data_IF_166308079301
#
_entry.id   IF_166308079301
#
_cell.length_a   1.000
_cell.length_b   1.000
_cell.length_c   1.000
_cell.angle_alpha   90.00
_cell.angle_beta   90.00
_cell.angle_gamma   90.00
#
_symmetry.space_group_name_H-M   'P 1'
#
loop_
_entity.id
_entity.type
_entity.pdbx_description
1 polymer ?
#
# COMPACT_ATOMS: atom_id res chain seq x y z
N UNK A 1 -7.11 21.72 -87.18
CA UNK A 1 -7.21 20.32 -86.40
C UNK A 1 -7.27 20.38 -85.27
N UNK A 2 -8.26 19.67 -85.11
CA UNK A 2 -9.12 19.82 -83.04
C UNK A 2 -7.80 18.78 -82.68
N UNK A 3 -7.63 18.51 -81.70
CA UNK A 3 -6.46 17.34 -81.19
C UNK A 3 -7.76 16.76 -80.36
N UNK A 4 -7.36 15.14 -81.32
CA UNK A 4 -7.90 13.91 -80.62
C UNK A 4 -7.69 13.72 -79.34
N UNK A 5 -8.85 13.54 -78.41
CA UNK A 5 -8.78 13.31 -76.94
C UNK A 5 -7.98 11.97 -76.83
N UNK A 6 -6.86 12.00 -76.33
CA UNK A 6 -6.31 10.84 -75.72
C UNK A 6 -6.89 10.18 -74.27
N UNK A 7 -6.59 8.63 -73.85
CA UNK A 7 -6.58 8.37 -72.61
C UNK A 7 -5.44 7.23 -72.44
N UNK A 8 -4.55 6.90 -71.98
CA UNK A 8 -3.85 6.13 -71.31
C UNK A 8 -4.67 4.79 -70.69
N UNK A 9 -4.28 3.75 -71.77
CA UNK A 9 -4.86 2.05 -71.15
C UNK A 9 -3.44 1.43 -71.36
N UNK A 10 -3.76 0.06 -70.50
CA UNK A 10 -2.85 -1.01 -70.46
C UNK A 10 -3.91 -1.95 -70.70
N UNK A 11 -3.90 -3.04 -71.26
CA UNK A 11 -4.24 -4.39 -71.45
C UNK A 11 -3.76 -5.85 -70.55
N UNK A 12 -4.30 -6.37 -69.17
CA UNK A 12 -4.19 -7.43 -68.77
C UNK A 12 -3.39 -8.38 -69.29
N UNK A 13 -3.69 -8.85 -70.79
CA UNK A 13 -2.59 -9.86 -71.55
C UNK A 13 -1.89 -9.69 -72.46
N UNK A 14 -2.04 -8.33 -72.50
CA UNK A 14 -1.33 -7.59 -73.61
C UNK A 14 -2.31 -7.97 -75.10
N UNK A 15 -2.11 -6.95 -75.82
CA UNK A 15 -3.04 -6.84 -77.21
C UNK A 15 -2.59 -6.67 -78.94
N UNK A 16 -3.47 -6.37 -79.98
CA UNK A 16 -3.07 -6.08 -80.87
C UNK A 16 -3.49 -4.91 -81.37
N UNK A 17 -3.23 -3.51 -81.36
CA UNK A 17 -4.18 -2.01 -81.04
C UNK A 17 -4.28 -2.10 -83.13
N UNK A 18 -5.39 -2.18 -83.94
CA UNK A 18 -5.20 -2.06 -85.43
C UNK A 18 -4.70 -0.98 -85.78
N UNK A 19 -3.91 -0.48 -87.26
CA UNK A 19 -3.30 0.58 -87.46
C UNK A 19 -3.96 1.75 -87.70
N UNK A 20 -5.31 1.64 -88.08
CA UNK A 20 -6.82 2.62 -88.66
C UNK A 20 -6.83 3.21 -87.20
N UNK A 21 -6.66 2.88 -85.98
CA UNK A 21 -6.89 3.22 -84.70
C UNK A 21 -6.14 4.88 -84.12
N UNK A 22 -4.55 4.12 -84.81
CA UNK A 22 -3.67 4.95 -83.98
C UNK A 22 -2.98 5.80 -84.90
N UNK A 23 -3.96 6.06 -86.53
CA UNK A 23 -3.26 6.39 -87.76
C UNK A 23 -2.09 6.03 -87.64
N UNK A 24 -1.60 4.70 -87.78
CA UNK A 24 -0.71 4.19 -88.01
C UNK A 24 -0.30 3.52 -89.50
N UNK A 25 0.83 3.05 -90.10
CA UNK A 25 1.07 2.10 -91.29
C UNK A 25 1.03 0.93 -90.83
N UNK A 26 0.99 0.24 -89.61
CA UNK A 26 1.02 -1.01 -89.08
C UNK A 26 0.12 -1.62 -88.00
N UNK A 27 -0.11 -2.38 -87.92
CA UNK A 27 -0.44 -2.80 -86.22
C UNK A 27 0.06 -2.58 -85.23
N UNK A 28 -0.10 -2.44 -83.89
CA UNK A 28 1.01 -1.99 -83.11
C UNK A 28 0.60 -3.54 -81.87
N UNK A 29 1.52 -4.24 -81.37
CA UNK A 29 1.18 -5.04 -80.39
C UNK A 29 2.12 -4.90 -79.38
N UNK A 30 1.14 -5.17 -78.52
CA UNK A 30 1.19 -4.18 -77.04
C UNK A 30 1.13 -5.47 -75.86
N UNK A 31 2.57 -5.11 -75.07
CA UNK A 31 2.76 -6.04 -73.98
C UNK A 31 1.58 -6.11 -72.61
N UNK A 32 1.63 -6.81 -71.96
CA UNK A 32 0.93 -6.66 -70.96
C UNK A 32 1.75 -6.04 -69.96
N UNK A 33 -0.09 -5.11 -69.32
CA UNK A 33 0.40 -3.95 -68.66
C UNK A 33 1.32 -2.91 -69.32
N UNK A 34 1.26 -3.08 -70.44
CA UNK A 34 2.25 -1.84 -70.99
C UNK A 34 1.59 -0.94 -71.47
N UNK A 35 1.62 0.38 -71.06
CA UNK A 35 0.74 1.81 -70.87
C UNK A 35 1.15 2.05 -72.33
N UNK A 36 0.02 2.23 -72.96
CA UNK A 36 -0.29 3.01 -74.61
C UNK A 36 -1.45 4.16 -74.66
N UNK A 37 -1.39 5.04 -75.22
CA UNK A 37 -2.44 6.21 -75.39
C UNK A 37 -2.90 5.93 -76.56
N UNK A 38 -4.15 5.75 -76.65
CA UNK A 38 -5.60 5.67 -77.77
C UNK A 38 -6.62 6.68 -77.41
N UNK A 39 -6.99 6.73 -78.80
CA UNK A 39 -8.40 7.60 -79.32
C UNK A 39 -9.18 7.70 -77.28
N UNK A 40 -9.49 8.35 -77.22
CA UNK A 40 -10.71 8.22 -76.05
C UNK A 40 -11.74 7.20 -75.90
N UNK A 41 -12.05 7.64 -77.22
CA UNK A 41 -13.71 6.73 -77.23
C UNK A 41 -13.27 5.24 -77.64
N UNK A 42 -11.91 5.06 -78.47
CA UNK A 42 -11.54 3.41 -78.20
C UNK A 42 -11.38 3.30 -77.37
N UNK A 43 -10.34 3.77 -76.18
CA UNK A 43 -10.09 4.10 -74.86
C UNK A 43 -11.54 3.29 -73.92
N UNK A 44 -12.45 3.95 -74.09
CA UNK A 44 -13.57 4.04 -73.38
C UNK A 44 -14.03 2.93 -73.58
N UNK A 45 -14.63 2.47 -74.63
CA UNK A 45 -14.87 0.87 -75.08
C UNK A 45 -14.11 0.08 -74.59
N UNK A 46 -12.88 -0.06 -74.80
CA UNK A 46 -11.94 -1.04 -73.92
C UNK A 46 -12.07 -1.26 -72.88
N UNK A 47 -12.25 -0.48 -72.03
CA UNK A 47 -12.36 -0.60 -70.49
C UNK A 47 -13.60 -0.92 -70.04
N UNK A 48 -14.32 -0.36 -70.72
CA UNK A 48 -16.20 -0.94 -70.37
C UNK A 48 -16.61 -2.24 -70.94
N UNK A 49 -15.32 -3.24 -71.99
CA UNK A 49 -15.83 -4.14 -72.27
C UNK A 49 -14.80 -4.87 -71.42
N UNK A 50 -14.06 -4.56 -70.44
CA UNK A 50 -12.93 -5.11 -69.27
C UNK A 50 -11.81 -5.37 -70.33
N UNK A 51 -11.46 -5.07 -71.33
CA UNK A 51 -10.54 -5.58 -72.38
C UNK A 51 -9.16 -5.02 -72.05
N UNK A 52 -8.91 -3.50 -71.46
CA UNK A 52 -8.07 -2.50 -70.99
C UNK A 52 -8.56 -1.97 -69.77
N UNK A 53 -8.08 -1.41 -68.94
CA UNK A 53 -7.64 -0.28 -67.88
C UNK A 53 -7.43 0.82 -68.26
N UNK A 54 -7.68 1.64 -67.45
CA UNK A 54 -7.43 3.27 -67.29
C UNK A 54 -5.69 3.17 -66.65
N UNK A 55 -4.89 3.09 -67.16
CA UNK A 55 -3.54 3.06 -66.52
C UNK A 55 -3.54 4.25 -65.41
N UNK A 56 -3.58 5.34 -65.56
CA UNK A 56 -3.29 6.42 -64.62
C UNK A 56 -4.06 5.96 -63.58
N UNK A 57 -5.06 5.69 -63.75
CA UNK A 57 -6.40 5.18 -62.54
C UNK A 57 -5.99 4.50 -61.85
N UNK A 58 -5.43 3.31 -62.10
CA UNK A 58 -4.61 2.35 -62.28
C UNK A 58 -3.20 2.33 -61.19
N UNK A 59 -2.58 3.15 -61.50
CA UNK A 59 -1.61 3.66 -60.74
C UNK A 59 -2.09 5.00 -59.78
N UNK A 60 -2.74 5.27 -59.98
CA UNK A 60 -3.53 6.43 -58.70
C UNK A 60 -3.76 5.27 -57.39
N UNK A 61 -5.12 4.39 -57.47
CA UNK A 61 -5.34 3.41 -57.08
C UNK A 61 -4.90 2.92 -56.25
N UNK A 62 -3.07 1.78 -56.90
CA UNK A 62 -1.63 1.44 -56.62
C UNK A 62 -1.27 1.92 -55.42
N UNK A 63 -1.09 3.43 -55.54
CA UNK A 63 0.07 4.11 -54.60
C UNK A 63 -1.34 4.71 -53.69
N UNK A 64 -2.24 5.21 -53.58
CA UNK A 64 -3.05 4.98 -52.55
C UNK A 64 -3.10 3.30 -51.32
N UNK A 65 -3.65 2.45 -52.16
CA UNK A 65 -3.51 1.02 -51.44
C UNK A 65 -2.78 1.17 -51.03
N UNK A 66 -1.10 1.40 -51.39
CA UNK A 66 -0.06 1.11 -50.79
C UNK A 66 0.37 2.55 -49.84
N UNK A 67 -0.21 3.49 -49.69
CA UNK A 67 0.20 4.07 -48.64
C UNK A 67 -1.03 3.82 -47.72
N UNK A 68 -2.11 3.35 -47.82
CA UNK A 68 -3.32 2.82 -46.72
C UNK A 68 -2.55 1.52 -45.71
N UNK A 69 -1.93 0.53 -46.90
CA UNK A 69 -1.23 -1.05 -46.25
C UNK A 69 0.41 -0.50 -45.48
N UNK A 70 0.73 0.86 -45.94
CA UNK A 70 1.83 1.50 -45.05
C UNK A 70 1.62 1.94 -43.77
N UNK A 71 0.21 2.94 -43.98
CA UNK A 71 0.11 3.40 -42.74
C UNK A 71 -0.68 2.29 -41.59
N UNK A 72 -1.38 1.31 -42.06
CA UNK A 72 -2.10 0.27 -41.43
C UNK A 72 -0.87 -0.35 -40.66
N UNK A 73 0.22 -1.04 -41.38
CA UNK A 73 1.10 -1.78 -40.69
C UNK A 73 2.57 -0.85 -39.85
N UNK A 74 1.89 0.20 -40.09
CA UNK A 74 2.71 1.44 -39.27
C UNK A 74 1.59 1.36 -37.61
N UNK A 75 0.45 1.19 -37.80
CA UNK A 75 -0.27 1.40 -36.95
C UNK A 75 -0.19 0.16 -35.75
N UNK A 76 -0.69 -0.91 -36.52
CA UNK A 76 -0.37 -2.49 -36.01
C UNK A 76 0.89 -2.60 -35.14
N UNK A 77 2.43 -1.95 -35.65
CA UNK A 77 2.99 -2.17 -35.41
C UNK A 77 3.33 -1.40 -33.90
N UNK A 78 2.82 -0.05 -33.78
CA UNK A 78 2.84 0.91 -32.76
C UNK A 78 1.34 0.16 -31.37
N UNK A 79 1.08 -0.67 -32.01
CA UNK A 79 -0.18 -1.26 -31.06
C UNK A 79 0.38 -2.18 -30.42
N UNK A 80 1.09 -3.33 -31.54
CA UNK A 80 2.05 -4.16 -30.72
C UNK A 80 3.28 -3.79 -30.03
N UNK A 81 3.65 -2.59 -30.12
CA UNK A 81 4.77 -2.11 -28.95
C UNK A 81 4.20 -1.53 -27.42
N UNK A 82 3.14 -1.11 -27.68
CA UNK A 82 2.12 -0.50 -26.74
C UNK A 82 1.60 -1.73 -26.02
N UNK A 83 1.13 -3.07 -26.40
CA UNK A 83 0.76 -4.13 -26.10
C UNK A 83 1.67 -4.66 -24.90
N UNK A 84 2.85 -4.74 -25.43
CA UNK A 84 3.94 -5.48 -25.22
C UNK A 84 4.80 -4.25 -23.49
N UNK A 85 4.54 -3.32 -23.69
CA UNK A 85 4.49 -2.54 -22.61
C UNK A 85 4.11 -2.26 -21.71
N UNK A 86 2.49 -2.15 -21.83
CA UNK A 86 1.36 -2.82 -20.81
C UNK A 86 1.41 -4.08 -20.33
N UNK A 87 1.83 -4.80 -21.06
CA UNK A 87 1.76 -6.39 -20.46
C UNK A 87 3.14 -6.19 -19.08
N UNK A 88 4.62 -5.69 -19.57
CA UNK A 88 5.44 -5.68 -18.35
C UNK A 88 4.96 -4.72 -17.73
N UNK A 89 4.13 -4.05 -17.54
CA UNK A 89 3.82 -3.24 -16.58
C UNK A 89 2.73 -4.13 -15.62
N UNK A 90 1.66 -4.50 -16.36
CA UNK A 90 1.11 -5.74 -15.39
C UNK A 90 1.51 -6.79 -14.54
N UNK A 91 3.05 -7.11 -15.57
CA UNK A 91 3.55 -8.18 -14.68
C UNK A 91 4.37 -7.16 -13.47
N UNK A 92 4.49 -6.57 -13.76
CA UNK A 92 5.45 -5.63 -12.32
C UNK A 92 4.44 -5.27 -11.30
N UNK A 93 3.08 -4.63 -11.53
CA UNK A 93 2.45 -4.60 -10.57
C UNK A 93 1.39 -5.65 -10.15
N UNK A 94 1.92 -7.11 -10.59
CA UNK A 94 1.41 -8.25 -10.45
C UNK A 94 2.61 -8.50 -8.82
N UNK A 95 3.86 -8.08 -9.23
CA UNK A 95 5.03 -8.80 -8.39
C UNK A 95 4.50 -7.84 -7.10
N UNK A 96 4.58 -6.72 -7.07
CA UNK A 96 4.19 -5.87 -6.41
C UNK A 96 2.74 -5.98 -5.69
N UNK A 97 1.86 -6.41 -5.84
CA UNK A 97 0.86 -6.74 -5.36
C UNK A 97 0.95 -7.97 -4.69
N UNK A 98 1.95 -9.27 -5.04
CA UNK A 98 2.43 -10.22 -4.67
C UNK A 98 2.99 -9.87 -2.84
N UNK A 99 4.25 -9.02 -3.34
CA UNK A 99 4.94 -8.52 -2.19
C UNK A 99 3.96 -7.71 -1.49
N UNK A 100 3.32 -7.11 -1.37
CA UNK A 100 2.28 -6.04 -0.12
C UNK A 100 1.92 -6.76 0.09
N UNK A 101 0.99 -8.01 -0.05
CA UNK A 101 0.35 -9.10 0.51
C UNK A 101 1.27 -9.67 1.15
N UNK A 102 2.47 -10.15 0.96
CA UNK A 102 2.92 -10.91 2.09
C UNK A 102 3.85 -9.94 2.75
N UNK A 103 3.77 -8.63 3.06
CA UNK A 103 4.53 -7.72 3.92
C UNK A 103 2.92 -7.60 4.83
N UNK A 104 1.59 -7.46 4.10
CA UNK A 104 0.75 -7.63 5.28
C UNK A 104 0.15 -8.57 6.01
N UNK A 105 0.41 -9.52 5.32
CA UNK A 105 0.36 -11.03 6.10
C UNK A 105 1.95 -10.94 7.43
N UNK A 106 2.70 -10.45 7.00
CA UNK A 106 3.51 -10.46 8.62
C UNK A 106 3.71 -9.49 9.29
N UNK A 107 2.77 -8.20 8.94
CA UNK A 107 2.67 -7.27 9.74
C UNK A 107 1.10 -7.95 10.66
N UNK A 108 0.23 -8.61 10.13
CA UNK A 108 -0.91 -8.68 11.20
C UNK A 108 -0.62 -10.00 12.18
N UNK A 109 0.38 -10.99 11.52
CA UNK A 109 1.13 -12.00 12.77
C UNK A 109 2.00 -11.19 13.52
N UNK A 110 2.61 -10.13 13.30
CA UNK A 110 3.33 -9.34 14.46
C UNK A 110 2.57 -8.50 15.35
N UNK A 111 1.81 -8.03 14.92
CA UNK A 111 0.13 -7.12 15.61
C UNK A 111 -0.22 -8.28 16.24
N UNK A 112 -0.46 -9.73 16.16
CA UNK A 112 -1.36 -10.78 16.78
C UNK A 112 -0.72 -10.98 18.17
N UNK A 113 0.87 -10.89 17.59
CA UNK A 113 1.80 -11.40 18.74
C UNK A 113 1.87 -10.40 19.89
N UNK A 114 1.59 -9.04 19.96
CA UNK A 114 1.92 -7.93 20.62
C UNK A 114 0.50 -7.93 21.02
N UNK A 115 -0.70 -8.26 20.42
CA UNK A 115 -1.72 -8.01 21.40
C UNK A 115 -1.94 -9.08 22.45
N UNK A 116 -1.35 -10.61 21.92
CA UNK A 116 -0.91 -11.97 23.05
C UNK A 116 -0.30 -11.37 24.29
N UNK A 117 0.98 -10.71 23.72
CA UNK A 117 1.63 -10.10 24.80
C UNK A 117 1.45 -9.29 25.50
N UNK A 118 0.13 -8.23 24.93
CA UNK A 118 -0.41 -6.68 25.54
C UNK A 118 -1.40 -7.38 26.75
N UNK A 119 -1.88 -8.79 26.38
CA UNK A 119 -2.68 -9.27 27.39
C UNK A 119 -1.89 -10.22 28.39
N UNK A 120 -1.25 -10.43 28.40
CA UNK A 120 0.30 -11.14 29.46
C UNK A 120 0.32 -10.41 30.53
N UNK A 121 1.04 -8.86 29.81
CA UNK A 121 1.52 -8.15 30.77
C UNK A 121 0.65 -7.70 31.49
N UNK A 122 -0.72 -7.34 30.92
CA UNK A 122 -1.94 -6.24 31.59
C UNK A 122 -2.73 -7.40 32.82
N UNK A 123 -2.20 -9.18 32.79
CA UNK A 123 -2.40 -10.10 33.65
C UNK A 123 -1.29 -9.88 35.07
N UNK A 124 -0.46 -9.95 34.17
CA UNK A 124 0.87 -9.70 35.62
C UNK A 124 0.75 -8.55 36.33
N UNK A 125 0.76 -7.47 35.44
CA UNK A 125 0.17 -6.24 36.63
C UNK A 125 -0.63 -6.38 37.34
N UNK A 126 -1.85 -7.18 36.78
CA UNK A 126 -2.90 -7.31 38.04
C UNK A 126 -2.68 -8.18 39.15
N UNK A 127 -2.01 -9.25 38.87
CA UNK A 127 -1.74 -10.14 40.12
C UNK A 127 -0.64 -9.09 40.72
N UNK A 128 0.42 -8.40 39.94
CA UNK A 128 1.32 -7.80 40.81
C UNK A 128 0.52 -6.96 42.46
N UNK A 129 -0.31 -6.20 41.17
CA UNK A 129 -1.30 -5.07 42.30
C UNK A 129 -2.18 -5.60 43.12
N UNK A 130 -2.66 -7.00 42.87
CA UNK A 130 -3.42 -7.91 44.40
C UNK A 130 -2.39 -8.13 45.08
N UNK A 131 -1.17 -8.71 44.98
CA UNK A 131 -0.31 -9.18 46.14
C UNK A 131 0.76 -7.95 46.50
N UNK A 132 1.13 -6.70 46.20
CA UNK A 132 1.03 -5.37 46.68
C UNK A 132 0.08 -4.84 47.47
N UNK A 133 -1.07 -5.21 47.45
CA UNK A 133 -2.56 -4.61 48.42
C UNK A 133 -2.54 -5.93 49.31
N UNK A 134 -2.51 -6.92 49.11
CA UNK A 134 -2.19 -8.43 50.29
C UNK A 134 -0.87 -7.67 50.99
N UNK A 135 0.16 -7.37 50.53
CA UNK A 135 1.27 -7.11 51.36
C UNK A 135 0.97 -6.00 52.19
N UNK A 136 0.36 -4.67 51.92
CA UNK A 136 0.12 -3.60 52.16
C UNK A 136 -0.74 -4.15 53.70
N UNK A 137 -1.38 -4.45 53.57
CA UNK A 137 -2.53 -5.33 54.59
C UNK A 137 -2.25 -6.05 55.37
N UNK A 138 -1.30 -6.67 54.88
CA UNK A 138 -0.26 -7.73 55.99
C UNK A 138 0.41 -6.49 56.90
N UNK A 139 1.41 -5.57 55.94
CA UNK A 139 2.31 -4.72 57.25
C UNK A 139 1.22 -3.98 58.10
N UNK A 140 0.07 -3.44 57.56
CA UNK A 140 -0.59 -3.04 58.24
C UNK A 140 -1.32 -3.38 60.08
N UNK A 141 -1.34 -4.86 59.93
CA UNK A 141 -1.98 -5.60 60.63
C UNK A 141 -0.75 -5.91 61.41
N UNK A 142 0.40 -6.13 61.09
CA UNK A 142 1.32 -6.40 61.91
C UNK A 142 1.98 -5.17 62.39
N UNK A 143 1.61 -3.55 62.23
CA UNK A 143 1.64 -2.47 62.73
C UNK A 143 0.84 -2.48 63.95
N UNK A 144 -0.17 -2.77 63.81
CA UNK A 144 -1.23 -3.01 64.80
C UNK A 144 -0.61 -3.94 65.92
N UNK A 145 -0.34 -4.80 65.42
CA UNK A 145 -0.43 -5.96 66.45
C UNK A 145 1.55 -5.33 67.20
N UNK A 146 2.66 -4.83 66.59
CA UNK A 146 3.44 -4.29 67.54
C UNK A 146 3.03 -3.11 68.33
N UNK A 147 2.20 -2.01 67.66
CA UNK A 147 1.51 -0.93 68.64
C UNK A 147 1.07 -1.34 69.85
N UNK A 148 0.24 -2.57 69.72
CA UNK A 148 -0.53 -2.96 71.13
C UNK A 148 0.78 -3.74 72.01
N UNK A 149 1.73 -4.34 71.61
CA UNK A 149 3.11 -4.67 72.16
C UNK A 149 3.68 -4.16 72.74
N UNK A 150 3.72 -3.25 72.41
CA UNK A 150 4.96 -2.16 72.19
C UNK A 150 3.52 -1.01 73.62
N UNK A 151 2.83 -0.57 73.84
CA UNK A 151 1.82 -0.16 74.61
C UNK A 151 1.85 -1.36 76.28
N UNK A 152 1.39 -2.52 75.76
CA UNK A 152 1.80 -3.45 77.09
C UNK A 152 2.66 -3.22 77.59
N UNK A 153 4.10 -3.08 77.47
CA UNK A 153 5.49 -3.46 77.44
C UNK A 153 5.80 -1.79 78.14
N UNK A 154 5.30 -0.73 77.71
CA UNK A 154 5.23 0.64 78.47
C UNK A 154 4.49 0.74 79.80
N UNK A 155 3.52 0.06 79.52
CA UNK A 155 2.69 -0.57 81.04
C UNK A 155 3.42 -0.86 82.03
N UNK A 156 3.81 -2.05 81.90
CA UNK A 156 4.55 -3.13 82.68
C UNK A 156 5.96 -2.44 83.29
N UNK A 157 6.32 -1.32 82.21
CA UNK A 157 8.18 -0.83 82.52
C UNK A 157 7.28 0.72 84.11
N UNK A 158 6.21 0.82 83.82
CA UNK A 158 5.54 1.95 84.30
C UNK A 158 5.15 1.43 85.46
N UNK A 159 4.88 -0.04 85.82
CA UNK A 159 4.53 -0.17 87.14
C UNK A 159 5.51 -0.76 87.58
N UNK A 160 6.41 -1.88 87.23
CA UNK A 160 7.72 -1.82 87.45
C UNK A 160 8.92 -0.85 88.33
N UNK A 161 8.56 0.49 87.43
CA UNK A 161 9.58 1.23 88.28
C UNK A 161 9.11 2.40 89.40
N UNK A 162 7.46 2.07 89.37
CA UNK A 162 7.27 2.25 90.38
C UNK A 162 6.99 1.54 91.64
N UNK A 163 6.94 -0.11 91.36
CA UNK A 163 7.68 -1.03 92.66
C UNK A 163 8.92 -0.63 93.19
N UNK A 164 9.60 -0.57 92.27
CA UNK A 164 11.05 -0.16 92.70
C UNK A 164 11.12 1.15 92.94
N UNK A 165 10.51 2.39 93.29
CA UNK A 165 10.54 3.23 93.90
C UNK A 165 9.72 3.32 95.17
N UNK A 166 8.61 2.26 95.61
CA UNK A 166 8.36 2.20 96.56
C UNK A 166 9.04 1.16 97.72
N UNK A 167 9.71 0.11 97.17
CA UNK A 167 10.89 -0.71 98.08
C UNK A 167 11.98 0.11 98.17
N UNK A 168 12.26 0.96 97.63
CA UNK A 168 13.59 2.19 97.83
C UNK A 168 13.25 3.48 98.86
N UNK A 169 12.00 3.08 99.33
CA UNK A 169 11.42 4.36 100.21
C UNK A 169 12.26 4.21 101.76
N UNK A 170 12.59 4.70 102.39
CA UNK A 170 13.12 4.77 103.65
C UNK A 170 12.30 4.54 104.60
N UNK A 171 12.47 3.93 105.86
CA UNK A 171 11.20 3.07 106.96
C UNK A 171 11.37 4.52 107.43
N UNK A 172 9.96 5.14 107.61
CA UNK A 172 9.34 6.12 108.62
C UNK A 172 9.37 5.85 110.19
N UNK A 173 10.05 6.39 110.82
CA UNK A 173 10.21 6.60 112.22
C UNK A 173 8.97 7.18 112.69
N UNK A 174 8.14 6.94 113.32
CA UNK A 174 7.13 6.96 114.38
C UNK A 174 7.68 8.27 115.18
N UNK A 175 7.33 9.55 115.18
CA UNK A 175 7.44 9.78 116.31
C UNK A 175 6.30 10.28 117.06
N UNK A 176 6.06 9.55 118.54
CA UNK A 176 4.73 10.37 119.46
C UNK A 176 5.49 11.30 119.73
N UNK A 177 4.68 12.57 119.51
CA UNK A 177 5.69 13.94 120.14
C UNK A 177 4.38 14.07 121.17
N UNK A 178 5.24 13.71 122.38
CA UNK A 178 4.38 14.40 124.12
C UNK A 178 4.31 15.74 123.64
N UNK A 179 2.83 15.66 124.03
CA UNK A 179 2.49 17.61 124.48
C UNK A 179 3.49 17.75 125.67
N UNK A 180 4.15 18.65 125.54
CA UNK A 180 4.63 19.66 126.94
C UNK A 180 3.59 20.84 126.83
N UNK A 181 2.70 20.76 127.79
CA UNK A 181 2.51 22.29 128.37
C UNK A 181 3.69 22.95 129.04
N UNK A 182 3.41 24.22 128.86
CA UNK A 182 4.59 25.61 129.15
C UNK A 182 3.91 26.82 129.05
N UNK A 183 3.31 27.04 129.95
CA UNK A 183 2.99 28.53 130.87
C UNK A 183 4.06 29.52 130.44
N UNK A 184 4.10 30.66 130.35
CA UNK A 184 4.81 31.53 130.42
C UNK A 184 4.55 33.40 129.80
N UNK A 185 3.56 33.96 130.35
CA UNK A 185 3.56 35.03 130.44
C UNK A 185 4.44 36.64 129.97
N UNK A 186 4.38 37.82 130.03
CA UNK A 186 5.23 38.44 129.81
C UNK A 186 5.79 39.36 128.34
N UNK A 187 5.61 40.40 128.00
CA UNK A 187 5.09 42.05 128.39
C UNK A 187 4.71 42.66 127.51
#
# INVERSE_FOLDING_TARGET
MSKKSTIVVAFPHGGIIPARVLDEDKNISVLPHEPIEVPKVYGDHLISDRIAYDFVEAEKRKKADAESAAKDAKTTRADAEALEAFNEQITQLASENEKLTADLDEADKKISALESDKVKLSGEIGSLQGDLKDANKLLADEREKLGKELEAERKNVATLTEQLAETTKPPVQQQETLKIDGDGKSK
#
